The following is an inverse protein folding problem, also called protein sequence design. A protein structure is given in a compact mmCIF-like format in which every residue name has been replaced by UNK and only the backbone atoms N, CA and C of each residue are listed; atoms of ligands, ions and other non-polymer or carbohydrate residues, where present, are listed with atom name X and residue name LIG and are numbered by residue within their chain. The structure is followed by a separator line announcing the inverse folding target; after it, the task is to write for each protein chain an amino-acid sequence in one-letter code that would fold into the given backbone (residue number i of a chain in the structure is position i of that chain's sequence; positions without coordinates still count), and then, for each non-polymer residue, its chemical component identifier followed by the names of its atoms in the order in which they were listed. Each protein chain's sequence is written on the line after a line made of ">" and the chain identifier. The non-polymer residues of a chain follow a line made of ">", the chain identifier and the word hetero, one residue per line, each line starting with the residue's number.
data_IF_843537744003
#
_entry.id   IF_843537744003
#
_cell.length_a   1.000
_cell.length_b   1.000
_cell.length_c   1.000
_cell.angle_alpha   90.00
_cell.angle_beta   90.00
_cell.angle_gamma   90.00
#
_symmetry.space_group_name_H-M   'P 1'
#
loop_
_entity.id
_entity.type
_entity.pdbx_description
1 polymer ?
#
# COMPACT_ATOMS: atom_id res chain seq x y z
N UNK A 1 11.67 -28.23 4.84
CA UNK A 1 10.90 -27.02 5.72
C UNK A 1 10.53 -26.28 4.24
N UNK A 2 8.74 -26.77 4.79
CA UNK A 2 7.45 -26.08 3.85
C UNK A 2 7.66 -24.47 4.09
N UNK A 3 7.36 -23.56 3.03
CA UNK A 3 7.55 -22.26 3.32
C UNK A 3 6.60 -21.40 4.03
N UNK A 4 5.52 -21.93 4.31
CA UNK A 4 4.15 -22.16 5.78
C UNK A 4 5.05 -21.93 7.30
N UNK A 5 5.89 -22.62 6.82
CA UNK A 5 6.93 -22.99 8.48
C UNK A 5 7.75 -21.64 9.04
N UNK A 6 8.23 -21.09 7.24
CA UNK A 6 9.11 -19.97 7.89
C UNK A 6 8.79 -18.31 8.40
N UNK A 7 7.05 -18.51 8.02
CA UNK A 7 6.47 -17.13 8.60
C UNK A 7 6.35 -16.54 9.90
N UNK A 8 6.04 -17.80 11.06
CA UNK A 8 6.00 -17.29 12.11
C UNK A 8 4.84 -16.84 12.04
N UNK A 9 4.44 -16.45 13.32
CA UNK A 9 3.48 -15.19 13.50
C UNK A 9 3.90 -13.72 14.27
N UNK A 10 2.83 -12.82 13.58
CA UNK A 10 3.25 -11.44 13.98
C UNK A 10 2.06 -10.88 13.70
N UNK A 11 2.13 -9.56 14.22
CA UNK A 11 0.91 -8.51 14.17
C UNK A 11 -0.16 -8.30 13.18
N UNK A 12 1.15 -8.05 12.33
CA UNK A 12 0.25 -7.14 10.80
C UNK A 12 0.05 -8.65 9.89
N UNK A 13 0.98 -9.66 9.89
CA UNK A 13 0.31 -11.05 9.20
C UNK A 13 -0.86 -11.41 10.16
N UNK A 14 -1.14 -11.34 10.99
CA UNK A 14 -2.42 -12.04 11.70
C UNK A 14 -3.41 -11.33 11.27
N UNK A 15 -3.34 -9.87 11.30
CA UNK A 15 -3.88 -9.13 10.89
C UNK A 15 -4.33 -9.10 9.64
N UNK A 16 -3.35 -9.23 8.56
CA UNK A 16 -3.77 -10.11 7.16
C UNK A 16 -4.59 -11.00 6.87
N UNK A 17 -4.25 -11.97 7.54
CA UNK A 17 -4.98 -13.25 7.89
C UNK A 17 -6.71 -13.38 8.38
N UNK A 18 -7.03 -12.13 9.27
CA UNK A 18 -8.08 -11.46 9.73
C UNK A 18 -9.09 -11.13 8.94
N UNK A 19 -8.37 -10.29 8.12
CA UNK A 19 -9.15 -9.61 6.79
C UNK A 19 -9.16 -10.71 5.63
N UNK A 20 -8.38 -11.56 5.34
CA UNK A 20 -8.74 -13.07 4.12
C UNK A 20 -9.92 -13.09 4.30
N UNK A 21 -11.13 -13.60 4.94
CA UNK A 21 -12.39 -13.89 4.59
C UNK A 21 -13.16 -12.74 3.87
N UNK A 22 -13.09 -11.39 4.73
CA UNK A 22 -13.48 -9.85 3.77
C UNK A 22 -12.74 -10.04 2.35
N UNK A 23 -12.14 -10.05 1.93
CA UNK A 23 -11.19 -9.74 0.75
C UNK A 23 -11.89 -10.87 0.05
N UNK A 24 -12.08 -12.12 0.18
CA UNK A 24 -12.68 -13.40 -0.43
C UNK A 24 -13.87 -13.03 -0.33
N UNK A 25 -14.97 -12.70 0.44
CA UNK A 25 -16.11 -12.06 -0.41
C UNK A 25 -16.60 -10.88 -1.09
N UNK A 26 -15.34 -10.25 -1.16
CA UNK A 26 -15.62 -9.20 -2.27
C UNK A 26 -14.91 -9.50 -3.82
N UNK A 27 -14.66 -10.63 -4.05
CA UNK A 27 -14.08 -10.87 -5.26
C UNK A 27 -14.72 -10.94 -6.44
N UNK A 28 -15.89 -11.15 -6.69
CA UNK A 28 -17.30 -10.77 -7.08
C UNK A 28 -17.30 -9.23 -7.63
N UNK A 29 -17.46 -8.60 -6.72
CA UNK A 29 -17.97 -7.00 -6.58
C UNK A 29 -16.43 -6.28 -6.87
N UNK A 30 -15.18 -6.72 -7.03
CA UNK A 30 -14.13 -6.41 -7.28
C UNK A 30 -13.92 -6.73 -8.56
N UNK A 31 -14.33 -7.75 -9.44
CA UNK A 31 -14.53 -8.10 -10.64
C UNK A 31 -15.49 -7.60 -11.68
N UNK A 32 -16.60 -7.19 -10.92
CA UNK A 32 -17.55 -6.02 -11.68
C UNK A 32 -16.88 -5.28 -12.09
N UNK A 33 -16.67 -4.39 -10.52
CA UNK A 33 -16.82 -2.29 -10.68
C UNK A 33 -14.56 -2.25 -10.91
N UNK A 34 -14.18 -3.61 -11.20
CA UNK A 34 -12.63 -3.28 -11.27
C UNK A 34 -11.66 -2.09 -10.57
N UNK A 35 -12.14 -2.08 -9.11
CA UNK A 35 -12.04 -1.30 -7.93
C UNK A 35 -12.43 -2.16 -7.06
N UNK A 36 -11.87 -1.87 -5.97
CA UNK A 36 -11.80 -1.79 -4.40
C UNK A 36 -12.99 -1.98 -3.87
N UNK A 37 -13.77 -2.72 -3.56
CA UNK A 37 -15.04 -1.99 -3.16
C UNK A 37 -14.80 -0.59 -1.75
N UNK A 38 -15.56 0.43 -1.39
CA UNK A 38 -14.87 1.18 -0.23
C UNK A 38 -14.58 1.07 1.13
N UNK A 39 -15.71 -0.01 1.19
CA UNK A 39 -15.66 -0.62 2.73
C UNK A 39 -14.12 -1.52 2.92
N UNK A 40 -14.07 -2.35 2.05
CA UNK A 40 -12.38 -3.32 1.61
C UNK A 40 -11.40 -1.75 2.15
N UNK A 41 -11.31 -0.82 1.03
CA UNK A 41 -10.49 -0.10 1.45
C UNK A 41 -10.11 0.35 2.35
N UNK A 42 -11.90 1.09 3.54
CA UNK A 42 -11.50 1.36 4.49
C UNK A 42 -10.73 0.20 5.92
N UNK A 43 -11.49 -0.75 5.83
CA UNK A 43 -10.80 -2.13 6.36
C UNK A 43 -8.86 -2.15 6.44
N UNK A 44 -8.91 -2.11 4.91
CA UNK A 44 -7.24 -2.43 4.88
C UNK A 44 -6.31 -0.86 5.26
N UNK A 45 -6.92 0.48 5.12
CA UNK A 45 -6.36 1.23 5.94
C UNK A 45 -5.97 1.54 7.24
N UNK A 46 -7.28 1.46 7.81
CA UNK A 46 -8.28 1.09 9.27
C UNK A 46 -6.98 0.24 10.20
N UNK A 47 -6.71 -0.93 8.93
CA UNK A 47 -5.92 -1.81 9.70
C UNK A 47 -4.31 -1.30 9.41
N UNK A 48 -4.01 -0.61 8.68
CA UNK A 48 -2.89 -0.22 8.65
C UNK A 48 -1.73 -0.72 7.48
N UNK A 49 -2.77 -1.63 6.78
CA UNK A 49 -1.93 -2.54 5.50
C UNK A 49 -1.29 -1.82 4.34
N UNK A 50 -1.60 -0.11 4.20
CA UNK A 50 -0.93 0.52 3.50
C UNK A 50 0.55 1.27 3.55
N UNK A 51 0.84 0.76 5.46
CA UNK A 51 1.21 1.59 6.40
C UNK A 51 2.55 0.02 6.74
N UNK A 52 2.78 -0.60 6.43
CA UNK A 52 3.34 -1.95 6.82
C UNK A 52 4.90 -1.45 6.61
N UNK A 53 5.62 -0.87 5.76
CA UNK A 53 6.93 -0.68 5.52
C UNK A 53 7.15 0.88 5.33
N UNK A 54 6.36 1.67 6.14
CA UNK A 54 6.76 3.35 6.86
C UNK A 54 7.03 3.32 7.97
N UNK A 55 8.17 3.90 8.05
CA UNK A 55 9.07 4.37 9.31
C UNK A 55 8.07 4.78 10.73
N UNK A 56 8.65 4.04 11.77
CA UNK A 56 7.48 4.28 12.91
C UNK A 56 7.42 5.95 13.52
N UNK A 57 8.33 6.28 12.98
CA UNK A 57 8.12 8.00 13.52
C UNK A 57 7.12 9.09 12.38
N UNK A 58 6.85 8.20 11.47
CA UNK A 58 5.68 8.64 10.95
C UNK A 58 3.96 7.57 10.75
N UNK A 59 4.35 6.69 11.84
CA UNK A 59 2.68 5.85 12.62
C UNK A 59 2.91 4.32 11.75
N UNK A 60 4.04 4.07 11.34
CA UNK A 60 3.87 2.78 10.23
C UNK A 60 4.58 1.49 10.84
N UNK A 61 4.50 0.00 10.63
CA UNK A 61 4.85 -0.97 11.37
C UNK A 61 6.34 -1.29 11.05
N UNK A 62 6.89 -0.03 10.26
CA UNK A 62 8.42 -0.23 10.15
C UNK A 62 8.82 -2.07 9.70
N UNK A 63 8.20 -2.65 8.91
CA UNK A 63 8.44 -3.98 8.81
C UNK A 63 10.12 -4.04 7.76
N UNK A 64 10.51 -5.33 8.49
CA UNK A 64 11.13 -5.38 6.89
C UNK A 64 10.48 -6.25 5.65
N UNK A 65 11.23 -6.05 4.72
CA UNK A 65 10.82 -6.30 3.55
C UNK A 65 10.00 -8.43 3.14
N UNK A 66 10.54 -8.71 4.05
CA UNK A 66 10.58 -10.26 4.24
C UNK A 66 8.88 -10.27 4.75
N UNK A 67 8.69 -9.15 6.11
CA UNK A 67 7.49 -9.47 6.62
C UNK A 67 6.74 -8.97 6.13
N UNK A 68 6.88 -8.00 5.44
CA UNK A 68 5.97 -6.75 3.84
C UNK A 68 5.74 -8.51 2.83
N UNK A 69 6.54 -8.64 2.52
CA UNK A 69 5.89 -9.73 1.76
C UNK A 69 5.13 -11.11 1.88
N UNK A 70 5.05 -11.52 3.41
CA UNK A 70 4.41 -12.46 4.21
C UNK A 70 2.71 -12.28 4.10
N UNK A 71 2.88 -10.59 4.54
CA UNK A 71 1.28 -10.04 4.72
C UNK A 71 0.90 -9.82 2.99
N UNK A 72 1.33 -9.78 1.94
CA UNK A 72 1.07 -8.94 1.04
C UNK A 72 0.87 -10.86 0.47
N UNK A 73 0.97 -11.45 0.37
CA UNK A 73 0.92 -12.95 0.10
C UNK A 73 -0.27 -13.39 0.48
N UNK A 74 -0.62 -13.27 1.91
CA UNK A 74 -1.54 -13.46 2.61
C UNK A 74 -2.79 -13.05 1.70
N UNK A 75 -2.66 -11.80 1.62
CA UNK A 75 -3.88 -10.71 1.01
C UNK A 75 -3.99 -11.34 -0.44
N UNK A 76 -3.15 -11.38 -1.20
CA UNK A 76 -3.14 -11.87 -2.56
C UNK A 76 -3.58 -13.50 -2.61
N UNK A 77 -3.56 -14.68 -1.79
CA UNK A 77 -4.05 -15.76 -1.59
C UNK A 77 -5.61 -15.41 -1.73
N UNK A 78 -5.98 -14.69 -0.70
CA UNK A 78 -7.69 -13.93 -0.57
C UNK A 78 -8.08 -13.68 -2.07
N UNK A 79 -7.10 -12.21 -2.97
CA UNK A 79 -7.58 -11.61 -3.60
C UNK A 79 -6.21 -11.15 -4.62
N UNK A 80 -6.07 -11.62 -5.95
CA UNK A 80 -4.88 -11.18 -6.13
C UNK A 80 -5.09 -9.54 -6.49
N UNK A 81 -5.93 -9.23 -7.10
CA UNK A 81 -6.30 -7.48 -7.19
C UNK A 81 -6.13 -6.79 -6.00
N UNK A 82 -6.56 -7.22 -4.69
CA UNK A 82 -6.22 -6.60 -3.34
C UNK A 82 -4.71 -6.80 -3.35
N UNK A 83 -4.55 -7.82 -3.33
CA UNK A 83 -3.07 -8.03 -2.98
C UNK A 83 -1.96 -7.39 -4.05
N UNK A 84 -2.24 -6.95 -4.92
CA UNK A 84 -1.65 -5.69 -5.94
C UNK A 84 -1.36 -4.80 -5.67
N UNK A 85 -3.16 -4.58 -5.22
CA UNK A 85 -3.13 -2.71 -4.36
C UNK A 85 -2.14 -2.10 -3.39
N UNK A 86 -2.27 -3.38 -2.45
CA UNK A 86 -1.56 -3.18 -1.03
C UNK A 86 0.03 -3.48 -1.25
N UNK A 87 0.49 -4.09 -2.14
CA UNK A 87 2.17 -4.53 -2.60
C UNK A 87 2.18 -2.84 -2.93
N UNK A 88 1.35 -2.61 -4.02
CA UNK A 88 2.15 -1.44 -4.69
C UNK A 88 1.79 -0.07 -3.95
N UNK A 89 0.53 0.11 -3.04
CA UNK A 89 0.21 1.06 -2.57
C UNK A 89 1.23 1.08 -1.01
N UNK A 90 1.65 -0.10 -0.29
CA UNK A 90 2.25 -0.33 0.76
C UNK A 90 3.99 0.09 0.30
N UNK A 91 4.57 -0.44 -0.54
CA UNK A 91 5.90 -0.34 -0.81
C UNK A 91 6.42 0.75 -0.96
N UNK A 92 5.97 2.31 -1.27
CA UNK A 92 6.67 3.49 -1.60
C UNK A 92 6.81 4.16 0.23
N UNK A 93 5.70 4.18 0.93
CA UNK A 93 5.99 4.89 2.45
C UNK A 93 7.72 4.25 2.76
N UNK A 94 8.01 2.94 2.18
CA UNK A 94 9.52 3.01 2.60
C UNK A 94 10.62 3.98 2.59
N UNK A 95 9.56 4.87 1.40
CA UNK A 95 10.84 5.90 1.02
C UNK A 95 10.79 6.67 1.98
N UNK A 96 9.91 7.09 2.56
CA UNK A 96 9.75 8.33 3.58
C UNK A 96 11.05 8.87 4.24
N UNK A 97 11.69 8.25 4.50
CA UNK A 97 13.08 8.68 5.31
C UNK A 97 14.34 8.81 4.00
N UNK A 98 13.88 9.12 3.45
CA UNK A 98 14.63 9.55 1.75
C UNK A 98 13.84 10.82 1.52
N UNK A 99 12.84 11.39 2.13
CA UNK A 99 12.29 12.92 1.91
C UNK A 99 13.04 13.71 3.06
N UNK A 100 12.88 14.73 2.75
CA UNK A 100 12.60 15.48 3.91
C UNK A 100 11.51 15.55 4.92
N UNK A 101 12.30 15.35 6.52
CA UNK A 101 10.92 15.04 7.28
C UNK A 101 9.58 16.12 7.44
N UNK A 102 9.40 17.25 7.31
CA UNK A 102 8.58 18.01 6.48
C UNK A 102 7.42 17.14 5.59
N UNK A 103 8.01 16.89 4.43
CA UNK A 103 7.61 16.49 3.37
C UNK A 103 7.27 15.29 3.61
N UNK A 104 7.91 14.06 4.08
CA UNK A 104 7.28 13.04 4.99
C UNK A 104 6.03 12.64 5.88
N UNK A 105 6.41 14.00 6.79
CA UNK A 105 5.22 14.39 7.65
C UNK A 105 3.50 14.80 6.68
N UNK A 106 3.88 15.81 6.02
CA UNK A 106 3.01 15.93 5.03
C UNK A 106 2.09 14.99 4.56
N UNK A 107 2.89 13.79 3.86
CA UNK A 107 2.60 12.79 3.29
C UNK A 107 1.90 11.74 4.09
N UNK A 108 2.55 11.45 4.92
CA UNK A 108 1.94 10.65 5.72
C UNK A 108 1.51 10.57 7.67
N UNK A 109 2.25 12.17 8.33
CA UNK A 109 2.00 12.34 8.95
C UNK A 109 0.71 12.60 9.78
N UNK A 110 0.15 13.23 8.84
CA UNK A 110 -0.99 14.15 9.33
C UNK A 110 -2.45 13.03 8.83
N UNK A 111 -2.46 12.27 7.68
CA UNK A 111 -3.38 11.20 7.69
C UNK A 111 -3.01 10.11 7.81
N UNK A 112 -3.50 8.70 8.78
CA UNK A 112 -3.46 7.72 8.56
C UNK A 112 -4.10 7.05 7.69
N UNK A 113 -4.84 7.49 6.61
CA UNK A 113 -5.27 6.62 5.55
C UNK A 113 -5.02 7.11 4.34
N UNK A 114 -3.80 7.92 5.00
CA UNK A 114 -2.88 8.28 2.91
C UNK A 114 -2.32 6.60 2.17
N UNK A 115 -3.17 6.74 1.45
CA UNK A 115 -2.43 6.06 -0.01
C UNK A 115 -1.04 6.61 -0.45
N UNK A 116 -0.19 6.03 -1.32
CA UNK A 116 0.69 6.73 -2.18
C UNK A 116 0.54 5.58 -3.22
N UNK A 117 -0.43 6.45 -4.87
CA UNK A 117 -0.35 5.43 -5.77
C UNK A 117 0.86 5.74 -6.61
N UNK A 118 1.59 5.19 -7.69
CA UNK A 118 2.14 5.25 -8.52
C UNK A 118 1.86 4.57 -9.84
N UNK A 119 2.57 5.29 -10.85
CA UNK A 119 2.37 4.14 -12.51
C UNK A 119 3.42 4.76 -13.32
N UNK A 120 3.64 4.02 -14.44
CA UNK A 120 4.22 4.53 -16.10
C UNK A 120 4.31 6.07 -16.26
N UNK A 121 5.16 6.76 -16.33
CA UNK A 121 5.02 7.55 -16.80
C UNK A 121 5.13 7.52 -18.30
N UNK A 122 3.94 8.02 -19.28
CA UNK A 122 3.69 8.10 -20.33
C UNK A 122 3.67 9.81 -21.04
N UNK A 123 4.67 10.03 -21.85
CA UNK A 123 4.25 11.43 -21.98
C UNK A 123 4.59 12.82 -21.28
N UNK A 124 4.86 12.01 -19.80
CA UNK A 124 4.83 13.22 -18.97
C UNK A 124 5.86 14.17 -19.03
N UNK A 125 6.01 15.52 -18.50
CA UNK A 125 6.89 16.66 -18.46
C UNK A 125 6.50 17.05 -16.76
N UNK A 126 8.09 17.31 -16.35
CA UNK A 126 8.41 18.37 -14.89
C UNK A 126 9.14 19.52 -15.38
N UNK A 127 7.82 20.85 -15.14
CA UNK A 127 8.63 22.16 -15.87
C UNK A 127 8.62 22.45 -14.29
N UNK A 128 9.96 23.19 -14.17
CA UNK A 128 10.45 23.81 -12.90
C UNK A 128 9.74 25.10 -12.71
N UNK A 129 8.72 25.24 -11.97
CA UNK A 129 8.43 26.84 -11.84
C UNK A 129 8.75 27.13 -10.73
N UNK A 130 8.47 28.62 -10.36
CA UNK A 130 8.76 29.17 -9.25
C UNK A 130 8.43 28.62 -8.03
N UNK A 131 8.62 28.10 -6.65
CA UNK A 131 8.05 27.94 -5.64
C UNK A 131 7.37 26.22 -5.80
N UNK A 132 7.98 25.53 -7.13
CA UNK A 132 8.16 24.60 -7.57
C UNK A 132 8.02 23.77 -8.57
N UNK A 133 7.70 22.29 -8.98
CA UNK A 133 7.34 22.33 -10.08
C UNK A 133 5.87 22.00 -11.14
N UNK A 134 5.96 22.43 -11.68
CA UNK A 134 4.28 21.86 -12.86
C UNK A 134 4.61 20.57 -13.69
N UNK A 135 3.70 19.07 -12.82
CA UNK A 135 3.27 18.31 -13.91
C UNK A 135 2.30 18.26 -14.67
N UNK A 136 2.71 17.72 -15.91
CA UNK A 136 1.91 17.38 -17.03
C UNK A 136 2.16 15.82 -17.55
N UNK A 137 0.90 15.21 -17.91
CA UNK A 137 1.01 13.55 -18.88
C UNK A 137 -0.43 13.10 -18.43
N UNK A 138 0.69 11.60 -18.56
CA UNK A 138 -0.46 10.58 -18.43
C UNK A 138 0.56 9.48 -17.42
N UNK A 139 -0.65 8.49 -16.06
CA UNK A 139 0.23 7.70 -15.53
C UNK A 139 -0.88 6.52 -15.99
N UNK A 140 -0.15 5.44 -16.44
CA UNK A 140 -0.87 3.59 -16.37
C UNK A 140 -0.29 3.49 -14.86
N UNK A 141 -1.52 1.97 -15.16
CA UNK A 141 -1.07 1.44 -13.88
C UNK A 141 -0.78 2.00 -12.56
N UNK A 142 -1.83 3.04 -12.42
CA UNK A 142 -1.79 4.06 -11.19
C UNK A 142 -2.74 3.13 -10.06
N UNK A 143 -2.13 1.59 -9.67
CA UNK A 143 -3.05 1.09 -8.49
C UNK A 143 -3.04 1.78 -7.43
N UNK A 144 -3.90 2.08 -6.80
CA UNK A 144 -3.77 2.54 -5.44
C UNK A 144 -5.31 3.40 -5.18
#
# INVERSE_FOLDING_TARGET
>A
MRWDQRRGSFAELDTARALAPMIRAAQVEIEQRRELPQSLVTALTGQGLFRLLLPASFGGSQLCLPRFICCVEVIAEADGSTGWCVGQGGVFPNLADALPAATADEIWGRDPNAVVATGAPTGTRAQRIDGGYRLSGRWRFASG
#
